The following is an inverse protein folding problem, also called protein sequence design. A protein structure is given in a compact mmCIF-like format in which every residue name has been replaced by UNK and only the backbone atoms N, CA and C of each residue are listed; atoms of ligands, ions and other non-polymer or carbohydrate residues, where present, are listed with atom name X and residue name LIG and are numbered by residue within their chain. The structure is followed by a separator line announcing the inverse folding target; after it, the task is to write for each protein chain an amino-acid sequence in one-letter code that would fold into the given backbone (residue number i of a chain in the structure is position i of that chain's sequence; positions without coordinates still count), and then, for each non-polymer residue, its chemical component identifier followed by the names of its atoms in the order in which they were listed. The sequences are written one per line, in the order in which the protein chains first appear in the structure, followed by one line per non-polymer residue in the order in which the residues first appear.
data_IF_522190644176
#
_entry.id   IF_522190644176
#
_cell.length_a   1.000
_cell.length_b   1.000
_cell.length_c   1.000
_cell.angle_alpha   90.00
_cell.angle_beta   90.00
_cell.angle_gamma   90.00
#
_symmetry.space_group_name_H-M   'P 1'
#
loop_
_entity.id
_entity.type
_entity.pdbx_description
1 polymer ?
#
# COMPACT_ATOMS: atom_id res chain seq x y z
N UNK A 1 11.57 -2.31 -0.52
CA UNK A 1 12.80 -2.15 -1.85
C UNK A 1 12.02 -3.76 -2.23
N UNK A 2 12.31 -3.30 -4.05
CA UNK A 2 11.91 -4.85 -4.68
C UNK A 2 13.17 -4.61 -5.87
N UNK A 3 13.42 -6.12 -5.64
CA UNK A 3 14.01 -6.96 -6.67
C UNK A 3 13.29 -7.29 -7.97
N UNK A 4 13.64 -6.86 -9.12
CA UNK A 4 12.98 -6.52 -10.56
C UNK A 4 13.90 -6.48 -11.81
N UNK A 5 13.77 -7.27 -12.59
CA UNK A 5 14.79 -7.16 -14.15
C UNK A 5 16.24 -6.83 -13.60
N UNK A 6 16.75 -7.28 -12.57
CA UNK A 6 18.41 -7.61 -11.50
C UNK A 6 18.73 -6.25 -11.70
N UNK A 7 17.71 -5.32 -11.17
CA UNK A 7 17.35 -3.88 -10.38
C UNK A 7 17.19 -3.87 -8.72
N UNK A 8 17.63 -3.13 -8.28
CA UNK A 8 16.67 -2.97 -6.72
C UNK A 8 15.88 -1.67 -7.08
N UNK A 9 15.30 -1.73 -6.78
CA UNK A 9 14.04 -0.47 -6.49
C UNK A 9 13.52 0.26 -5.21
N UNK A 10 13.92 1.15 -4.49
CA UNK A 10 14.01 1.78 -3.29
C UNK A 10 12.63 2.55 -3.01
N UNK A 11 11.54 2.59 -2.76
CA UNK A 11 10.75 4.19 -2.46
C UNK A 11 11.36 4.56 -1.39
N UNK A 12 11.22 6.29 -1.95
CA UNK A 12 11.55 7.16 -0.89
C UNK A 12 10.97 8.10 -0.28
N UNK A 13 10.59 8.71 1.04
CA UNK A 13 9.40 9.27 1.88
C UNK A 13 9.72 10.21 1.11
N UNK A 14 10.67 11.25 0.58
CA UNK A 14 11.57 12.41 0.36
C UNK A 14 10.83 13.49 1.57
N UNK A 15 10.94 12.77 2.62
CA UNK A 15 10.80 13.98 3.85
C UNK A 15 12.11 15.12 3.68
N UNK A 16 11.23 16.20 4.42
CA UNK A 16 12.51 17.45 4.99
C UNK A 16 13.07 16.60 6.24
N UNK A 17 14.67 17.04 6.81
CA UNK A 17 15.14 16.59 7.61
C UNK A 17 14.48 17.07 9.20
N UNK A 18 13.62 17.87 9.41
CA UNK A 18 12.36 17.52 10.51
C UNK A 18 11.19 17.52 10.36
N UNK A 19 11.10 16.67 9.34
CA UNK A 19 9.57 15.72 8.88
C UNK A 19 8.69 16.88 8.60
N UNK A 20 8.44 18.33 8.60
CA UNK A 20 7.78 19.17 8.42
C UNK A 20 7.17 19.40 7.00
N UNK A 21 7.90 18.81 5.58
CA UNK A 21 7.60 18.81 4.09
C UNK A 21 7.82 17.52 4.00
N UNK A 22 6.60 17.05 2.81
CA UNK A 22 7.67 16.13 1.43
C UNK A 22 7.66 16.69 0.81
N UNK A 23 8.49 16.12 -0.24
CA UNK A 23 8.97 16.48 -1.41
C UNK A 23 7.99 15.08 -2.89
N UNK A 24 8.30 15.31 -4.26
CA UNK A 24 7.56 14.37 -4.67
C UNK A 24 8.05 13.14 -4.81
N UNK A 25 7.19 11.93 -5.17
CA UNK A 25 7.55 10.92 -4.60
C UNK A 25 8.43 9.98 -5.65
N UNK A 26 9.57 9.46 -4.99
CA UNK A 26 10.86 9.39 -5.82
C UNK A 26 11.04 7.64 -5.46
N UNK A 27 11.55 6.47 -6.19
CA UNK A 27 11.92 5.07 -6.57
C UNK A 27 13.18 5.61 -6.93
N UNK A 28 14.34 5.43 -5.95
CA UNK A 28 15.82 4.61 -6.52
C UNK A 28 16.10 3.91 -7.19
N UNK A 29 16.50 3.78 -8.53
CA UNK A 29 16.70 2.31 -8.98
C UNK A 29 18.42 2.38 -8.65
N UNK A 30 18.53 1.14 -8.16
CA UNK A 30 20.11 0.76 -7.60
C UNK A 30 20.41 -0.44 -8.54
N UNK A 31 21.63 -0.51 -8.78
CA UNK A 31 22.43 -1.69 -9.41
C UNK A 31 23.20 -2.73 -8.05
N UNK A 32 22.55 -3.83 -8.03
CA UNK A 32 22.95 -4.63 -6.88
C UNK A 32 24.89 -4.86 -7.22
N UNK A 33 24.82 -4.84 -8.36
CA UNK A 33 26.40 -5.37 -8.71
C UNK A 33 27.26 -4.45 -8.30
N UNK A 34 27.28 -3.29 -8.39
CA UNK A 34 28.11 -1.97 -8.14
C UNK A 34 27.57 -0.70 -7.05
N UNK A 35 26.55 -1.12 -6.86
CA UNK A 35 25.84 -0.74 -5.42
C UNK A 35 25.78 0.54 -5.48
N UNK A 36 25.30 0.64 -6.51
CA UNK A 36 24.96 2.16 -7.07
C UNK A 36 23.71 2.59 -7.27
N UNK A 37 23.15 3.80 -6.91
CA UNK A 37 22.08 4.25 -7.76
C UNK A 37 22.21 4.65 -9.17
N UNK A 38 21.89 3.81 -9.83
CA UNK A 38 21.57 4.36 -11.59
C UNK A 38 21.07 5.68 -12.30
N UNK A 39 19.69 5.43 -11.66
CA UNK A 39 18.70 6.68 -11.68
C UNK A 39 17.84 6.35 -10.35
N UNK A 40 16.88 7.42 -10.74
CA UNK A 40 15.42 7.45 -9.88
C UNK A 40 14.21 8.08 -11.18
N UNK A 41 13.33 7.33 -10.58
CA UNK A 41 11.49 7.51 -11.17
C UNK A 41 11.06 8.44 -10.28
N UNK A 42 10.41 9.40 -11.09
CA UNK A 42 9.95 10.81 -10.16
C UNK A 42 8.28 9.99 -10.31
N UNK A 43 7.47 10.63 -9.03
CA UNK A 43 5.98 10.65 -9.26
C UNK A 43 5.87 11.89 -8.64
N UNK A 44 5.69 12.84 -9.63
CA UNK A 44 5.65 14.19 -9.46
C UNK A 44 4.59 14.84 -8.99
N UNK A 45 3.51 14.18 -8.84
CA UNK A 45 1.81 14.65 -8.00
C UNK A 45 2.07 13.84 -7.11
N UNK A 46 2.32 13.03 -6.44
CA UNK A 46 2.31 12.22 -5.55
C UNK A 46 3.75 12.39 -4.41
N UNK A 47 3.37 12.34 -3.08
CA UNK A 47 4.18 12.61 -1.78
C UNK A 47 4.33 11.19 -0.96
N UNK A 48 5.34 11.26 -0.31
CA UNK A 48 5.37 10.21 0.85
C UNK A 48 5.46 8.37 0.16
N UNK A 49 5.98 8.17 -0.28
CA UNK A 49 5.54 6.59 -1.03
C UNK A 49 6.55 5.78 -0.32
N UNK A 50 5.57 4.59 0.18
CA UNK A 50 6.39 4.09 1.05
C UNK A 50 6.29 1.97 -0.40
N UNK A 51 5.50 1.31 0.30
CA UNK A 51 5.12 0.24 0.05
C UNK A 51 4.78 0.01 -1.59
N UNK A 52 5.66 -1.22 -1.82
CA UNK A 52 5.40 -1.21 -3.36
C UNK A 52 5.41 -3.16 -3.52
N UNK A 53 4.52 -3.27 -4.77
CA UNK A 53 4.48 -4.74 -5.19
C UNK A 53 5.29 -5.09 -6.77
N UNK A 54 5.11 -5.95 -7.22
CA UNK A 54 5.53 -6.01 -8.54
C UNK A 54 4.50 -6.93 -9.26
N UNK A 55 4.22 -6.38 -9.98
CA UNK A 55 2.74 -6.64 -10.90
C UNK A 55 2.79 -7.16 -12.52
N UNK A 56 3.93 -7.18 -12.78
CA UNK A 56 4.72 -7.67 -14.25
C UNK A 56 6.01 -7.74 -14.20
N UNK A 57 6.59 -8.16 -15.33
CA UNK A 57 8.11 -8.14 -15.55
C UNK A 57 8.96 -6.80 -15.41
N UNK A 58 8.15 -5.71 -15.69
CA UNK A 58 8.76 -4.03 -15.32
C UNK A 58 7.67 -3.60 -14.95
N UNK A 59 6.60 -4.14 -14.06
CA UNK A 59 6.01 -3.02 -13.81
C UNK A 59 5.36 -3.13 -12.12
N UNK A 60 5.91 -1.89 -11.40
CA UNK A 60 5.53 -2.02 -9.78
C UNK A 60 3.92 -1.14 -9.67
N UNK A 61 3.38 -1.23 -8.24
CA UNK A 61 2.66 -0.53 -7.78
C UNK A 61 2.98 0.14 -6.93
N UNK A 62 3.08 1.44 -6.51
CA UNK A 62 3.39 2.34 -5.08
C UNK A 62 2.21 2.62 -4.37
N UNK A 63 2.08 2.73 -2.81
CA UNK A 63 1.29 3.34 -2.28
C UNK A 63 1.91 4.42 -1.63
N UNK A 64 1.87 5.83 -1.78
CA UNK A 64 1.48 7.06 -1.29
C UNK A 64 1.11 7.45 -0.82
N UNK A 65 1.34 8.02 0.69
CA UNK A 65 -0.03 8.52 1.67
C UNK A 65 0.05 9.95 1.48
N UNK A 66 0.59 10.43 0.81
CA UNK A 66 0.53 12.46 0.67
C UNK A 66 1.54 12.34 2.51
N UNK A 67 1.98 14.13 2.58
CA UNK A 67 2.78 14.62 3.82
C UNK A 67 1.81 14.53 4.55
N UNK A 68 1.69 13.92 5.96
CA UNK A 68 0.73 14.12 7.09
C UNK A 68 0.44 15.65 7.36
N UNK A 69 1.88 16.21 7.27
CA UNK A 69 1.93 17.79 7.67
C UNK A 69 1.26 18.69 6.91
N UNK A 70 0.61 18.28 5.83
CA UNK A 70 -0.38 18.77 4.95
C UNK A 70 -2.01 18.82 5.35
N UNK A 71 -1.90 18.01 6.37
CA UNK A 71 -3.59 17.90 7.30
C UNK A 71 -4.68 17.61 6.07
N UNK A 72 -5.71 17.81 5.92
CA UNK A 72 -6.82 17.22 5.15
C UNK A 72 -6.57 17.52 4.01
N UNK A 73 -4.99 18.52 3.50
CA UNK A 73 -4.72 18.51 2.04
C UNK A 73 -3.77 17.37 1.72
N UNK A 74 -3.23 17.03 2.61
CA UNK A 74 -2.54 15.31 2.22
C UNK A 74 -3.40 14.30 1.06
N UNK A 75 -4.73 13.92 0.76
CA UNK A 75 -5.52 13.66 -0.20
C UNK A 75 -5.04 13.64 -1.26
N UNK A 76 -4.99 15.45 -1.58
CA UNK A 76 -4.29 15.57 -2.71
C UNK A 76 -2.74 14.90 -3.57
N UNK A 77 -2.53 14.88 -2.54
CA UNK A 77 -0.81 14.28 -2.78
C UNK A 77 -0.82 12.58 -2.45
N UNK A 78 -1.64 11.71 -2.17
CA UNK A 78 -1.92 10.75 -1.90
C UNK A 78 -2.76 9.31 -3.36
N UNK A 79 -1.99 8.48 -3.48
CA UNK A 79 -2.83 7.31 -4.01
C UNK A 79 -2.05 6.05 -4.37
N UNK A 80 -2.76 5.40 -5.35
CA UNK A 80 -1.42 4.44 -5.85
C UNK A 80 -1.22 4.56 -7.27
N UNK A 81 0.42 4.30 -7.49
CA UNK A 81 0.77 4.65 -8.96
C UNK A 81 1.13 3.20 -9.19
N UNK A 82 0.88 2.87 -10.57
CA UNK A 82 1.77 1.95 -11.22
C UNK A 82 2.60 2.22 -12.20
N UNK A 83 3.68 1.58 -12.28
CA UNK A 83 4.75 2.72 -13.16
C UNK A 83 5.20 1.55 -13.59
N UNK A 84 5.59 1.78 -14.74
CA UNK A 84 6.67 1.07 -15.71
C UNK A 84 8.40 1.40 -15.49
N UNK A 85 8.79 0.57 -15.34
CA UNK A 85 10.13 0.79 -14.47
C UNK A 85 11.29 0.45 -15.25
N UNK A 86 10.85 0.56 -16.69
CA UNK A 86 12.24 0.60 -17.95
C UNK A 86 12.05 2.10 -18.01
N UNK A 87 10.68 2.73 -18.61
CA UNK A 87 10.07 4.17 -18.84
C UNK A 87 10.26 5.25 -17.89
N UNK A 88 9.59 4.98 -16.77
CA UNK A 88 9.23 5.82 -15.50
C UNK A 88 8.09 6.07 -15.48
N UNK A 89 7.25 6.44 -16.80
CA UNK A 89 5.49 6.11 -17.01
C UNK A 89 4.98 6.07 -15.77
N UNK A 90 4.14 6.55 -15.72
CA UNK A 90 2.97 6.33 -14.42
C UNK A 90 1.49 6.71 -14.84
N UNK A 91 0.94 5.85 -14.24
CA UNK A 91 -0.98 5.47 -14.15
C UNK A 91 -1.45 5.73 -12.49
N UNK A 92 -1.85 6.48 -12.41
CA UNK A 92 -2.35 6.94 -11.00
C UNK A 92 -3.98 6.50 -10.50
N UNK A 93 -3.82 6.24 -9.46
CA UNK A 93 -5.21 5.79 -8.56
C UNK A 93 -5.01 6.98 -7.51
N UNK A 94 -6.26 8.09 -7.63
CA UNK A 94 -6.14 9.36 -6.75
C UNK A 94 -6.63 8.51 -5.41
N UNK A 95 -6.00 8.77 -4.53
CA UNK A 95 -6.63 8.73 -2.60
C UNK A 95 -8.17 9.25 -2.63
N UNK A 96 -8.07 10.10 -3.38
CA UNK A 96 -9.83 11.16 -3.22
C UNK A 96 -10.72 10.08 -3.49
N UNK A 97 -10.86 8.81 -4.41
CA UNK A 97 -11.62 7.74 -4.63
C UNK A 97 -11.72 6.90 -3.59
N UNK A 98 -10.49 6.68 -2.44
CA UNK A 98 -10.63 5.94 -1.13
C UNK A 98 -12.14 6.31 -0.02
N UNK A 99 -13.05 6.89 -0.31
CA UNK A 99 -13.56 7.39 -0.13
C UNK A 99 -12.88 9.27 0.89
N UNK A 100 -12.32 10.00 0.18
CA UNK A 100 -11.46 11.50 -0.15
C UNK A 100 -10.59 11.16 1.35
N UNK A 101 -10.20 9.99 1.65
CA UNK A 101 -8.93 9.71 2.44
C UNK A 101 -7.91 9.33 1.56
N UNK A 102 -6.45 9.92 2.42
CA UNK A 102 -5.43 9.14 1.66
C UNK A 102 -5.01 7.88 2.25
N UNK A 103 -4.03 6.89 1.44
CA UNK A 103 -4.00 5.37 1.33
C UNK A 103 -2.84 5.58 2.47
N UNK A 104 -2.58 4.40 2.78
CA UNK A 104 -1.78 4.19 4.09
C UNK A 104 -0.65 3.59 3.33
N UNK A 105 0.13 4.56 3.15
CA UNK A 105 1.32 3.89 2.37
C UNK A 105 2.77 2.86 3.00
N UNK A 106 2.12 1.87 3.63
CA UNK A 106 2.52 0.58 3.91
C UNK A 106 1.77 -0.67 3.62
N UNK A 107 0.65 -0.56 2.90
CA UNK A 107 -0.54 -1.41 3.10
C UNK A 107 -1.04 -1.57 1.54
N UNK A 108 -0.46 -2.34 1.02
CA UNK A 108 -0.44 -2.48 -0.49
C UNK A 108 -0.27 -3.62 -1.15
N UNK A 109 -1.43 -4.44 -1.71
CA UNK A 109 -0.96 -5.73 -2.65
C UNK A 109 -1.98 -5.51 -3.80
N UNK A 110 -1.36 -6.55 -4.73
CA UNK A 110 -1.64 -6.47 -5.58
C UNK A 110 -2.54 -7.72 -6.78
N UNK A 111 -3.70 -8.11 -7.07
CA UNK A 111 -3.99 -9.17 -7.94
C UNK A 111 -3.30 -9.56 -9.18
N UNK A 112 -2.85 -8.13 -9.97
CA UNK A 112 -2.45 -7.79 -11.15
C UNK A 112 -2.06 -6.90 -11.35
N UNK A 113 -1.39 -6.06 -12.70
CA UNK A 113 -1.43 -5.07 -13.30
C UNK A 113 -2.48 -4.00 -13.41
N UNK A 114 -3.92 -4.98 -13.05
CA UNK A 114 -5.19 -3.61 -12.45
C UNK A 114 -5.68 -3.38 -11.60
N UNK A 115 -6.12 -4.74 -10.95
CA UNK A 115 -6.16 -5.13 -9.48
C UNK A 115 -5.63 -4.68 -8.27
N UNK A 116 -6.07 -4.05 -7.43
CA UNK A 116 -5.05 -4.04 -6.19
C UNK A 116 -5.83 -3.71 -4.74
N UNK A 117 -5.44 -3.82 -3.45
CA UNK A 117 -5.99 -3.82 -2.55
C UNK A 117 -5.44 -2.64 -1.50
N UNK A 118 -5.82 -1.58 -1.30
CA UNK A 118 -5.19 -0.94 -0.63
C UNK A 118 -5.61 -0.01 1.14
N UNK A 119 -5.04 -0.01 2.29
CA UNK A 119 -5.99 0.74 3.24
C UNK A 119 -5.83 2.35 3.11
N UNK A 120 -6.95 2.83 3.51
CA UNK A 120 -6.97 4.18 4.72
C UNK A 120 -6.73 4.52 5.80
N UNK A 121 -6.25 5.15 6.07
CA UNK A 121 -5.80 4.60 8.13
C UNK A 121 -6.91 5.52 8.41
N UNK A 122 -7.79 5.19 9.50
CA UNK A 122 -8.20 5.82 10.34
C UNK A 122 -7.86 6.92 10.85
N UNK A 123 -8.58 7.90 11.92
CA UNK A 123 -8.22 9.16 12.17
C UNK A 123 -7.78 9.24 13.50
N UNK A 124 -6.80 10.48 13.72
CA UNK A 124 -6.49 9.78 15.72
C UNK A 124 -6.99 10.03 16.61
N UNK A 125 -8.07 11.16 16.27
CA UNK A 125 -9.07 11.53 17.14
C UNK A 125 -10.49 11.51 16.57
N UNK A 126 -10.65 10.87 15.31
CA UNK A 126 -12.05 10.65 14.83
C UNK A 126 -13.03 9.71 15.03
N UNK A 127 -14.07 9.57 14.57
CA UNK A 127 -14.74 8.20 14.78
C UNK A 127 -14.16 7.09 13.61
N UNK A 128 -13.48 7.73 12.14
CA UNK A 128 -13.29 6.84 11.47
C UNK A 128 -11.74 5.83 11.66
N UNK A 129 -12.32 4.31 11.62
CA UNK A 129 -11.68 3.74 11.88
C UNK A 129 -10.89 3.38 9.82
N UNK A 130 -9.46 2.72 10.15
CA UNK A 130 -9.34 1.90 8.89
C UNK A 130 -10.53 1.27 7.90
N UNK A 131 -9.85 1.25 6.29
CA UNK A 131 -10.70 0.48 5.42
C UNK A 131 -9.92 -0.03 4.35
N UNK A 132 -10.10 -1.13 4.53
CA UNK A 132 -9.68 -2.45 3.14
C UNK A 132 -10.75 -1.67 1.78
N UNK A 133 -9.76 -1.61 1.20
CA UNK A 133 -10.50 -1.20 -0.53
C UNK A 133 -10.01 -2.29 -1.46
N UNK A 134 -10.89 -2.38 -2.34
CA UNK A 134 -10.31 -2.82 -3.78
C UNK A 134 -10.05 -1.88 -4.58
N UNK A 135 -9.28 -2.00 -5.90
CA UNK A 135 -9.44 -1.11 -6.79
C UNK A 135 -8.56 -1.36 -7.55
N UNK A 136 -8.98 -0.43 -8.91
CA UNK A 136 -9.13 -0.36 -10.33
C UNK A 136 -7.79 0.72 -10.68
N UNK A 137 -6.88 0.14 -11.19
CA UNK A 137 -6.01 1.18 -12.12
C UNK A 137 -6.52 1.53 -13.48
N UNK A 138 -6.94 0.83 -14.62
CA UNK A 138 -7.45 1.13 -15.32
C UNK A 138 -8.83 1.67 -15.73
N UNK A 139 -9.99 1.09 -14.36
CA UNK A 139 -11.43 2.09 -14.77
C UNK A 139 -11.52 2.93 -13.36
N UNK A 140 -10.07 3.15 -13.05
CA UNK A 140 -10.41 4.61 -12.01
C UNK A 140 -11.64 4.34 -10.96
N UNK A 141 -11.61 3.05 -10.31
CA UNK A 141 -12.48 2.88 -9.43
C UNK A 141 -12.05 2.18 -8.05
N UNK A 142 -12.55 2.70 -6.84
CA UNK A 142 -12.11 1.76 -5.41
C UNK A 142 -13.33 1.61 -5.01
N UNK A 143 -13.60 0.55 -3.90
CA UNK A 143 -14.66 0.66 -3.22
C UNK A 143 -14.31 -0.42 -1.99
N UNK A 144 -14.91 0.47 -0.79
CA UNK A 144 -14.47 -0.24 0.48
C UNK A 144 -15.17 -1.95 0.92
N UNK A 145 -13.76 -2.51 1.37
CA UNK A 145 -14.28 -3.81 1.37
C UNK A 145 -14.27 -4.78 2.85
N UNK A 146 -14.13 -3.87 3.74
CA UNK A 146 -13.74 -4.03 4.80
C UNK A 146 -13.52 -3.11 5.97
N UNK A 147 -14.08 -2.78 7.13
CA UNK A 147 -14.20 -1.61 7.97
C UNK A 147 -12.95 -2.20 9.23
N UNK A 148 -12.28 -1.60 9.88
CA UNK A 148 -11.41 -2.26 11.35
C UNK A 148 -11.81 -1.68 12.61
N UNK A 149 -11.80 -2.34 13.97
CA UNK A 149 -12.93 -2.30 14.79
C UNK A 149 -12.15 -0.58 15.40
N UNK A 150 -10.67 -0.52 14.72
CA UNK A 150 -9.60 0.68 15.88
C UNK A 150 -9.06 1.39 14.54
N UNK A 151 -8.70 2.37 14.84
CA UNK A 151 -7.88 2.90 13.74
C UNK A 151 -6.26 2.75 13.81
N UNK A 152 -5.25 2.53 12.76
CA UNK A 152 -4.07 2.35 12.66
C UNK A 152 -3.74 0.94 13.14
N UNK A 153 -4.68 0.23 12.57
CA UNK A 153 -4.62 -1.38 13.04
C UNK A 153 -4.34 -2.11 11.57
N UNK A 154 -5.06 -1.79 10.43
CA UNK A 154 -5.15 -2.83 9.36
C UNK A 154 -3.27 -2.56 9.01
N UNK A 155 -2.38 -3.58 8.61
CA UNK A 155 -1.21 -3.48 8.66
C UNK A 155 -0.94 -3.13 6.97
N UNK A 156 0.39 -5.03 6.96
CA UNK A 156 0.71 -5.18 5.69
C UNK A 156 -0.32 -5.84 4.99
N UNK A 157 -0.26 -5.65 3.67
CA UNK A 157 -1.68 -6.93 2.89
C UNK A 157 -0.72 -7.92 2.03
N UNK A 158 -1.22 -9.29 2.14
CA UNK A 158 -0.72 -10.17 0.90
C UNK A 158 -1.56 -10.52 0.35
N UNK A 159 -1.45 -10.87 -1.07
CA UNK A 159 -2.33 -11.69 -1.87
C UNK A 159 -1.22 -13.15 -2.51
N UNK A 160 -2.26 -13.88 -2.48
CA UNK A 160 -2.14 -15.59 -2.85
C UNK A 160 -2.60 -15.49 -4.24
N UNK A 161 -1.82 -16.03 -5.33
CA UNK A 161 -3.22 -16.03 -6.16
C UNK A 161 -3.20 -17.07 -6.79
N UNK A 162 -2.54 -18.52 -6.10
CA UNK A 162 -2.45 -20.00 -6.01
C UNK A 162 -3.60 -20.00 -5.23
N UNK A 163 -3.91 -19.65 -4.28
CA UNK A 163 -5.52 -20.30 -3.65
C UNK A 163 -6.40 -18.99 -3.60
N UNK A 164 -6.08 -18.12 -4.59
CA UNK A 164 -7.06 -16.39 -4.10
C UNK A 164 -7.37 -16.36 -3.32
N UNK A 165 -6.11 -15.87 -2.37
CA UNK A 165 -6.76 -15.08 -1.03
C UNK A 165 -5.62 -13.95 -0.54
N UNK A 166 -6.23 -13.04 -0.08
CA UNK A 166 -6.30 -11.87 0.69
C UNK A 166 -5.74 -12.17 2.43
N UNK A 167 -4.52 -11.64 2.66
CA UNK A 167 -4.46 -11.85 3.98
C UNK A 167 -4.22 -10.04 4.19
N UNK A 168 -4.79 -9.70 5.48
CA UNK A 168 -4.74 -8.53 6.16
C UNK A 168 -3.99 -8.92 7.43
N UNK A 169 -2.97 -8.21 8.35
CA UNK A 169 -2.13 -7.91 9.49
C UNK A 169 -3.62 -6.99 10.01
N UNK A 170 -4.43 -7.40 10.86
CA UNK A 170 -4.72 -7.04 11.56
C UNK A 170 -4.16 -6.53 13.25
N UNK A 171 -4.06 -5.56 13.65
CA UNK A 171 -2.83 -5.38 14.67
C UNK A 171 -4.43 -4.83 15.92
N UNK A 172 -5.47 -5.17 15.46
CA UNK A 172 -6.35 -4.60 16.70
C UNK A 172 -5.65 -5.07 18.45
N UNK A 173 -5.66 -4.22 19.36
CA UNK A 173 -5.25 -4.35 20.77
C UNK A 173 -6.42 -5.21 21.68
N UNK A 174 -7.36 -5.40 20.80
CA UNK A 174 -8.60 -6.22 21.52
C UNK A 174 -8.57 -7.42 21.04
N UNK A 175 -8.42 -7.32 19.65
CA UNK A 175 -8.63 -8.61 18.85
C UNK A 175 -7.27 -9.07 17.93
N UNK A 176 -6.30 -9.03 17.87
CA UNK A 176 -5.32 -9.18 16.78
C UNK A 176 -4.99 -10.79 16.06
N UNK A 177 -5.45 -10.41 15.42
CA UNK A 177 -5.87 -11.53 14.05
C UNK A 177 -4.80 -11.39 12.56
N UNK A 178 -4.82 -12.44 11.96
CA UNK A 178 -5.07 -11.81 10.35
C UNK A 178 -6.27 -12.28 9.64
N UNK A 179 -7.08 -11.04 9.54
CA UNK A 179 -7.73 -11.53 8.34
C UNK A 179 -7.36 -12.16 7.32
N UNK A 180 -8.90 -12.98 6.62
CA UNK A 180 -8.43 -13.82 4.97
C UNK A 180 -9.55 -13.79 4.63
N UNK A 181 -9.40 -13.44 3.52
CA UNK A 181 -10.48 -13.37 2.05
C UNK A 181 -10.47 -14.09 1.38
N UNK A 182 -11.29 -14.60 0.71
CA UNK A 182 -11.48 -14.75 -0.69
C UNK A 182 -11.75 -13.79 -1.58
N UNK A 183 -10.68 -14.13 -3.07
CA UNK A 183 -10.67 -12.92 -3.83
C UNK A 183 -11.41 -13.21 -5.40
N UNK A 184 -12.57 -13.06 -5.65
CA UNK A 184 -13.05 -13.42 -6.73
C UNK A 184 -12.25 -12.84 -8.06
N UNK A 185 -12.87 -13.04 -9.47
CA UNK A 185 -12.70 -13.03 -10.69
C UNK A 185 -12.68 -11.11 -10.75
N UNK A 186 -13.50 -10.28 -10.48
CA UNK A 186 -13.36 -8.65 -10.00
C UNK A 186 -12.88 -8.40 -8.90
N UNK A 187 -12.07 -9.27 -8.05
CA UNK A 187 -11.68 -8.86 -6.58
C UNK A 187 -12.36 -8.17 -5.49
N UNK A 188 -13.56 -8.68 -5.66
CA UNK A 188 -14.03 -8.48 -4.31
C UNK A 188 -13.89 -9.98 -3.53
N UNK A 189 -14.10 -9.14 -2.11
CA UNK A 189 -13.39 -9.60 -1.03
C UNK A 189 -14.88 -10.83 -0.16
N UNK A 190 -14.89 -11.53 -0.34
CA UNK A 190 -15.32 -12.59 1.07
C UNK A 190 -14.65 -13.02 2.52
N UNK A 191 -14.86 -12.55 3.35
CA UNK A 191 -14.32 -13.06 4.47
C UNK A 191 -14.49 -14.46 4.99
N UNK A 192 -13.25 -15.26 5.25
CA UNK A 192 -13.30 -16.56 5.84
C UNK A 192 -13.00 -16.33 7.19
N UNK A 193 -12.82 -17.29 7.50
CA UNK A 193 -11.97 -17.72 9.06
C UNK A 193 -10.46 -17.21 9.27
N UNK A 194 -10.71 -16.31 10.09
CA UNK A 194 -9.49 -15.67 10.30
C UNK A 194 -8.14 -16.77 11.02
N UNK A 195 -7.09 -16.14 10.90
CA UNK A 195 -6.24 -16.47 11.71
C UNK A 195 -5.52 -16.02 13.34
N UNK A 196 -6.05 -16.79 14.13
CA UNK A 196 -6.13 -16.19 15.11
C UNK A 196 -4.30 -16.12 15.64
N UNK A 197 -3.79 -15.02 16.24
CA UNK A 197 -2.05 -14.88 16.33
C UNK A 197 -2.05 -15.34 17.67
N UNK A 198 -2.87 -14.99 18.62
CA UNK A 198 -2.93 -15.39 20.00
C UNK A 198 -1.54 -14.96 20.55
N UNK A 199 -1.45 -13.61 21.10
CA UNK A 199 -0.34 -12.74 20.70
C UNK A 199 0.27 -13.14 22.78
N UNK A 200 -0.35 -14.13 23.49
CA UNK A 200 -0.40 -13.81 24.72
C UNK A 200 1.27 -13.08 25.33
N UNK A 201 2.10 -13.23 24.54
CA UNK A 201 3.74 -12.76 24.61
C UNK A 201 3.88 -12.05 23.79
N UNK A 202 3.53 -11.14 22.90
CA UNK A 202 4.03 -10.93 20.93
C UNK A 202 3.83 -9.89 20.73
N UNK A 203 3.93 -8.77 20.15
CA UNK A 203 3.47 -8.02 19.28
C UNK A 203 2.85 -8.37 18.12
N UNK A 204 1.64 -7.87 18.27
CA UNK A 204 0.06 -7.91 17.23
C UNK A 204 0.62 -7.92 15.98
N UNK A 205 0.36 -8.50 14.93
CA UNK A 205 0.67 -8.46 13.44
C UNK A 205 0.37 -7.21 12.85
N UNK A 206 1.71 -6.82 12.14
CA UNK A 206 1.63 -5.84 11.79
C UNK A 206 1.68 -5.71 10.09
N UNK A 207 2.70 -6.60 9.97
CA UNK A 207 3.12 -7.36 8.59
C UNK A 207 3.12 -8.61 8.05
N UNK A 208 3.25 -8.81 6.45
CA UNK A 208 2.95 -10.40 6.32
C UNK A 208 3.43 -10.56 5.42
N UNK A 209 4.36 -11.37 4.96
CA UNK A 209 5.42 -11.45 3.89
C UNK A 209 5.64 -12.97 3.56
N UNK A 210 5.67 -13.38 2.33
CA UNK A 210 6.51 -14.94 2.06
C UNK A 210 7.70 -14.79 2.55
N UNK A 211 7.99 -15.93 3.09
CA UNK A 211 9.29 -16.71 3.70
C UNK A 211 9.94 -17.22 2.48
#
# INVERSE_FOLDING_TARGET
MIALGGKLYVSLNHLSQDFASAGPGRIAVVDPTTNQVTSVISLPTLKNCGEMVVVGPETLMIACGGAFSDGLQSVDFAGVARVDARTGTSLIVAARLFGNRSVAQTSLAARDADRFFAVTNGDFGGPATDQLWTASVLSQTASSAATAGESFVFGGLLFDPETSRLYVADGSASTPQVRVFAVDAASALTPLAAIVTSPSLALPPRQIAWY
#
